data_IF_598758312093
#
_entry.id   IF_598758312093
#
_cell.length_a   1.000
_cell.length_b   1.000
_cell.length_c   1.000
_cell.angle_alpha   90.00
_cell.angle_beta   90.00
_cell.angle_gamma   90.00
#
_symmetry.space_group_name_H-M   'P 1'
#
loop_
_entity.id
_entity.type
_entity.pdbx_description
1 polymer ?
#
# COMPACT_ATOMS: atom_id res chain seq x y z
N UNK A 1 21.57 -45.19 -18.81
CA UNK A 1 20.11 -44.36 -19.35
C UNK A 1 20.23 -43.22 -18.35
N UNK A 2 20.62 -41.99 -19.28
CA UNK A 2 20.47 -41.06 -18.36
C UNK A 2 19.12 -40.29 -18.08
N UNK A 3 19.44 -40.06 -16.77
CA UNK A 3 17.96 -39.74 -16.28
C UNK A 3 17.31 -37.75 -16.37
N UNK A 4 16.36 -38.25 -16.76
CA UNK A 4 15.90 -36.72 -17.65
C UNK A 4 15.43 -35.99 -16.69
N UNK A 5 16.01 -34.65 -16.67
CA UNK A 5 15.98 -33.69 -15.67
C UNK A 5 14.28 -32.80 -16.08
N UNK A 6 13.74 -33.47 -14.96
CA UNK A 6 12.56 -32.90 -14.54
C UNK A 6 13.07 -31.28 -14.54
N UNK A 7 12.04 -30.29 -16.19
CA UNK A 7 12.46 -29.02 -15.92
C UNK A 7 11.39 -28.69 -14.57
N UNK A 8 12.19 -28.02 -14.07
CA UNK A 8 11.23 -27.07 -13.23
C UNK A 8 10.15 -26.23 -13.82
N UNK A 9 9.05 -26.10 -13.50
CA UNK A 9 8.31 -25.15 -14.52
C UNK A 9 8.84 -23.56 -13.48
N UNK A 10 8.79 -23.21 -14.43
CA UNK A 10 9.13 -21.19 -13.61
C UNK A 10 7.45 -21.02 -13.01
N UNK A 11 7.87 -20.76 -11.82
CA UNK A 11 7.50 -20.13 -10.63
C UNK A 11 6.95 -18.87 -11.02
N UNK A 12 5.30 -18.78 -11.51
CA UNK A 12 4.59 -18.14 -11.59
C UNK A 12 4.65 -16.63 -10.70
N UNK A 13 5.28 -15.14 -11.04
CA UNK A 13 5.25 -14.31 -10.01
C UNK A 13 4.00 -14.67 -9.22
N UNK A 14 4.11 -14.61 -7.88
CA UNK A 14 2.78 -14.92 -6.75
C UNK A 14 2.64 -13.29 -6.75
N UNK A 15 1.49 -12.82 -6.80
CA UNK A 15 0.75 -11.38 -6.62
C UNK A 15 0.71 -11.17 -4.99
N UNK A 16 1.48 -10.20 -4.88
CA UNK A 16 1.21 -9.86 -3.52
C UNK A 16 -0.38 -9.45 -2.78
N UNK A 17 -0.09 -9.60 -1.70
CA UNK A 17 -1.39 -9.23 -0.94
C UNK A 17 -0.91 -7.48 -0.50
N UNK A 18 -1.50 -6.54 -0.54
CA UNK A 18 -2.05 -5.21 -0.27
C UNK A 18 -1.88 -4.90 1.06
N UNK A 19 -1.00 -4.20 2.05
CA UNK A 19 -1.84 -3.93 3.68
C UNK A 19 -1.38 -1.94 3.84
N UNK A 20 -2.73 -1.74 4.33
CA UNK A 20 -2.69 -0.43 4.61
C UNK A 20 -3.46 -0.52 6.03
N UNK A 21 -2.02 0.34 7.00
CA UNK A 21 -2.49 1.02 8.54
C UNK A 21 -2.70 1.98 8.49
N UNK A 22 -4.00 2.85 9.06
CA UNK A 22 -3.93 3.68 9.69
C UNK A 22 -2.86 4.13 10.69
N UNK A 23 -1.94 3.51 11.31
CA UNK A 23 -1.15 3.98 11.70
C UNK A 23 -1.02 5.29 12.50
N UNK A 24 -2.55 5.74 13.47
CA UNK A 24 -2.15 7.13 13.56
C UNK A 24 -1.88 6.87 15.40
N UNK A 25 -0.86 7.80 14.80
CA UNK A 25 0.08 8.05 16.42
C UNK A 25 -0.65 8.62 17.63
N UNK A 26 -1.75 9.02 17.42
CA UNK A 26 -2.60 10.00 18.74
C UNK A 26 -3.07 8.79 19.63
N UNK A 27 -3.19 7.30 19.26
CA UNK A 27 -4.14 6.63 19.77
C UNK A 27 -3.33 5.21 19.57
N UNK A 28 -3.21 4.44 21.30
CA UNK A 28 -2.31 3.21 21.17
C UNK A 28 -2.68 2.69 20.50
N UNK A 29 -4.00 2.41 19.58
CA UNK A 29 -4.57 1.39 18.78
C UNK A 29 -4.04 1.95 17.09
N UNK A 30 -3.34 2.75 17.31
CA UNK A 30 -2.61 3.37 16.05
C UNK A 30 -1.27 2.72 15.89
N UNK A 31 -0.97 2.96 16.73
CA UNK A 31 0.57 2.37 16.80
C UNK A 31 0.26 0.89 17.20
N UNK A 32 -0.45 -0.03 17.51
CA UNK A 32 -0.88 -1.24 17.24
C UNK A 32 -0.50 -1.41 16.11
N UNK A 33 -1.69 -0.73 15.27
CA UNK A 33 -1.47 -1.32 13.59
C UNK A 33 -0.69 -1.30 12.98
N UNK A 34 0.71 -0.29 13.47
CA UNK A 34 1.23 -0.47 12.78
C UNK A 34 2.65 -1.14 12.68
N UNK A 35 3.00 -1.58 14.21
CA UNK A 35 3.29 -2.54 14.86
C UNK A 35 3.33 -4.36 14.10
N UNK A 36 1.90 -4.19 14.21
CA UNK A 36 1.44 -5.44 13.60
C UNK A 36 1.61 -5.49 12.39
N UNK A 37 1.15 -4.83 11.22
CA UNK A 37 1.87 -4.66 9.65
C UNK A 37 2.82 -4.88 9.73
N UNK A 38 4.04 -4.01 10.25
CA UNK A 38 5.36 -4.15 9.95
C UNK A 38 5.84 -5.92 10.66
N UNK A 39 5.28 -6.37 11.51
CA UNK A 39 5.57 -7.52 11.80
C UNK A 39 5.21 -8.40 10.83
N UNK A 40 4.26 -8.32 10.04
CA UNK A 40 3.77 -9.00 9.29
C UNK A 40 4.59 -8.84 7.55
N UNK A 41 5.12 -8.05 7.38
CA UNK A 41 6.04 -7.47 6.51
C UNK A 41 7.25 -7.83 6.40
N UNK A 42 8.18 -7.78 7.43
CA UNK A 42 8.95 -8.22 7.88
C UNK A 42 9.92 -9.50 8.11
N UNK A 43 8.33 -10.11 8.94
CA UNK A 43 9.01 -11.43 9.54
C UNK A 43 8.06 -12.74 9.10
N UNK A 44 6.50 -12.20 9.22
CA UNK A 44 5.46 -13.41 8.58
C UNK A 44 5.06 -13.93 7.10
N UNK A 45 5.32 -12.91 6.42
CA UNK A 45 4.85 -12.74 5.23
C UNK A 45 5.60 -11.35 4.12
N UNK A 46 7.11 -11.69 4.19
CA UNK A 46 7.84 -10.76 3.73
C UNK A 46 8.01 -10.65 2.05
N UNK A 47 7.83 -12.09 1.56
CA UNK A 47 7.90 -12.24 0.31
C UNK A 47 6.41 -12.04 -0.75
N UNK A 48 5.28 -12.07 0.11
CA UNK A 48 4.06 -12.30 0.20
C UNK A 48 3.28 -10.86 -0.33
N UNK A 49 3.64 -10.07 0.59
CA UNK A 49 2.97 -8.73 0.89
C UNK A 49 3.78 -7.55 0.67
N UNK A 50 2.87 -6.61 0.24
CA UNK A 50 3.62 -5.11 0.15
C UNK A 50 2.42 -4.05 0.61
N UNK A 51 3.24 -2.66 1.43
CA UNK A 51 2.37 -1.92 1.92
C UNK A 51 2.65 -0.14 1.45
N UNK A 52 1.55 0.42 1.08
CA UNK A 52 1.62 2.10 1.71
C UNK A 52 1.51 2.74 2.51
N UNK A 53 1.74 3.52 2.55
CA UNK A 53 1.50 4.67 3.92
C UNK A 53 0.29 5.11 3.51
N UNK A 54 -0.77 5.43 4.62
CA UNK A 54 -1.79 6.07 4.41
C UNK A 54 -1.21 7.72 4.23
N UNK A 55 -0.90 8.45 4.31
CA UNK A 55 -0.69 9.46 3.67
C UNK A 55 -0.01 9.88 2.29
N UNK A 56 0.59 8.82 2.15
CA UNK A 56 0.89 8.73 0.98
C UNK A 56 -0.37 8.26 -0.07
N UNK A 57 -0.65 7.74 0.35
CA UNK A 57 -2.14 6.79 -0.54
C UNK A 57 -3.24 7.91 -0.58
N UNK A 58 -3.09 9.17 0.29
CA UNK A 58 -4.30 10.05 0.43
C UNK A 58 -3.65 11.51 -0.53
N UNK A 59 -2.18 11.24 -0.65
CA UNK A 59 -1.77 12.62 -0.90
C UNK A 59 -1.00 12.83 -2.13
N UNK A 60 -1.46 11.12 -2.45
CA UNK A 60 -0.41 10.59 -3.86
C UNK A 60 -1.45 11.11 -4.96
N UNK A 61 -0.40 10.97 -6.00
CA UNK A 61 -1.45 10.90 -7.29
C UNK A 61 -1.92 9.21 -7.76
N UNK A 62 -2.33 9.31 -9.21
CA UNK A 62 -3.58 8.34 -9.06
C UNK A 62 -2.91 6.93 -9.11
N UNK A 63 -1.46 7.03 -9.24
CA UNK A 63 -0.35 5.76 -9.27
C UNK A 63 -0.93 5.39 -7.67
N UNK A 64 -0.67 6.13 -6.99
CA UNK A 64 -0.67 5.30 -5.37
C UNK A 64 -1.66 5.40 -4.91
N UNK A 65 -2.70 5.90 -5.53
CA UNK A 65 -4.30 5.67 -5.47
C UNK A 65 -4.71 4.31 -6.22
N UNK A 66 -4.06 3.97 -7.18
CA UNK A 66 -4.40 2.46 -7.55
C UNK A 66 -3.62 1.38 -6.96
N UNK A 67 -3.07 1.65 -5.51
CA UNK A 67 -3.00 0.64 -4.76
C UNK A 67 -3.60 -0.86 -4.37
N UNK A 68 -4.63 -0.25 -3.99
CA UNK A 68 -6.07 -1.46 -3.94
C UNK A 68 -6.54 -2.07 -5.42
N UNK A 69 -6.73 -1.82 -6.45
CA UNK A 69 -7.15 -1.93 -7.61
C UNK A 69 -5.82 -3.22 -8.22
N UNK A 70 -4.64 -2.80 -8.04
CA UNK A 70 -3.62 -4.09 -8.32
C UNK A 70 -3.65 -5.28 -7.35
N UNK A 71 -3.17 -4.75 -6.28
CA UNK A 71 -3.26 -5.70 -5.19
C UNK A 71 -4.64 -5.92 -4.05
N UNK A 72 -5.06 -6.85 -3.87
CA UNK A 72 -6.17 -7.23 -2.88
C UNK A 72 -5.75 -6.61 -1.53
N UNK A 73 -6.50 -5.87 -0.85
CA UNK A 73 -6.14 -4.99 -0.10
C UNK A 73 -6.63 -5.04 1.36
N UNK A 74 -5.85 -5.64 2.18
CA UNK A 74 -6.08 -5.37 3.79
C UNK A 74 -5.99 -4.35 4.64
N UNK A 75 -6.96 -3.55 5.18
CA UNK A 75 -7.26 -2.51 5.86
C UNK A 75 -6.74 -2.56 6.89
N UNK A 76 -6.37 -1.93 7.73
CA UNK A 76 -5.80 -1.90 9.05
C UNK A 76 -5.79 -1.19 9.90
N UNK A 77 -7.05 -0.76 11.10
CA UNK A 77 -7.26 0.37 11.72
C UNK A 77 -7.62 0.03 13.07
N UNK A 78 -7.20 1.47 13.96
CA UNK A 78 -6.68 1.90 15.42
C UNK A 78 -7.94 1.60 15.74
N UNK A 79 -9.29 2.22 15.40
CA UNK A 79 -10.17 2.43 16.05
C UNK A 79 -11.63 2.58 14.98
N UNK A 80 -12.38 2.95 15.73
CA UNK A 80 -13.86 2.97 14.89
C UNK A 80 -13.84 3.81 13.59
N UNK A 81 -12.94 4.67 13.25
CA UNK A 81 -13.03 5.73 12.59
C UNK A 81 -12.69 5.14 11.08
N UNK A 82 -11.65 3.62 11.32
CA UNK A 82 -11.42 3.01 10.53
C UNK A 82 -10.76 3.87 8.87
N UNK A 83 -10.29 4.57 8.99
CA UNK A 83 -9.26 5.72 8.35
C UNK A 83 -8.75 5.23 6.91
N UNK A 84 -8.30 3.71 7.54
CA UNK A 84 -7.52 2.51 6.55
C UNK A 84 -8.32 2.47 5.43
N UNK A 85 -9.69 1.95 5.70
CA UNK A 85 -10.45 1.04 5.11
C UNK A 85 -11.66 2.08 4.42
N UNK A 86 -11.58 2.87 4.97
CA UNK A 86 -12.32 4.29 4.26
C UNK A 86 -11.30 4.76 3.30
N UNK A 87 -10.65 5.00 3.25
CA UNK A 87 -9.74 5.83 2.67
C UNK A 87 -9.44 4.76 0.96
N UNK A 88 -9.26 3.49 1.31
CA UNK A 88 -8.83 2.57 0.49
C UNK A 88 -10.26 2.62 -0.69
N UNK A 89 -11.31 2.46 0.27
CA UNK A 89 -12.76 2.09 -0.73
C UNK A 89 -12.96 3.70 -1.23
N UNK A 90 -12.76 4.89 -0.40
CA UNK A 90 -12.70 6.41 -1.60
C UNK A 90 -11.94 5.93 -2.56
N UNK A 91 -10.90 6.24 -2.34
CA UNK A 91 -9.68 6.46 -3.36
C UNK A 91 -9.45 5.40 -4.32
N UNK A 92 -9.61 4.57 -4.18
CA UNK A 92 -9.22 3.22 -4.85
C UNK A 92 -10.13 1.81 -5.43
N UNK A 93 -10.20 1.31 -4.11
CA UNK A 93 -11.41 -0.17 -4.55
C UNK A 93 -11.85 -0.37 -3.26
N UNK A 94 -12.71 -0.98 -2.75
CA UNK A 94 -13.10 -2.01 -1.69
C UNK A 94 -12.20 -2.82 -1.01
N UNK A 95 -11.81 -2.58 0.27
CA UNK A 95 -10.93 -3.88 0.61
C UNK A 95 -11.21 -5.00 0.76
N UNK A 96 -10.17 -5.93 0.42
CA UNK A 96 -10.60 -7.21 0.36
C UNK A 96 -10.97 -7.85 2.07
N UNK A 97 -10.33 -7.53 3.09
CA UNK A 97 -10.56 -7.64 4.08
C UNK A 97 -10.22 -6.19 4.91
N UNK A 98 -10.76 -6.47 6.22
CA UNK A 98 -10.71 -5.06 7.20
C UNK A 98 -10.77 -5.53 8.37
N UNK A 99 -9.77 -5.62 9.37
CA UNK A 99 -9.42 -5.55 11.07
C UNK A 99 -9.51 -4.05 12.03
N UNK A 100 -10.33 -4.30 12.80
CA UNK A 100 -9.78 -3.01 14.06
C UNK A 100 -9.50 -3.95 14.94
N UNK A 101 -8.26 -3.07 15.50
CA UNK A 101 -7.92 -3.10 16.98
C UNK A 101 -9.23 -3.52 17.98
N UNK A 102 -10.13 -2.91 18.17
CA UNK A 102 -11.04 -3.13 18.73
C UNK A 102 -12.01 -4.94 18.43
N UNK A 103 -12.06 -5.41 17.54
CA UNK A 103 -12.56 -6.14 17.58
C UNK A 103 -11.54 -7.77 17.85
N UNK A 104 -10.07 -7.59 17.39
CA UNK A 104 -8.95 -8.33 18.22
C UNK A 104 -8.70 -8.66 19.58
N UNK A 105 -9.31 -7.06 19.88
CA UNK A 105 -8.95 -7.42 21.52
C UNK A 105 -10.66 -7.94 22.01
N UNK A 106 -11.61 -7.35 21.46
CA UNK A 106 -12.68 -8.43 22.07
C UNK A 106 -12.69 -9.70 21.28
N UNK A 107 -12.00 -10.07 20.48
CA UNK A 107 -12.10 -11.37 19.82
C UNK A 107 -11.17 -12.73 20.83
N UNK A 108 -10.10 -12.22 21.01
CA UNK A 108 -9.46 -12.96 22.07
C UNK A 108 -9.09 -12.34 23.46
N UNK A 109 -10.08 -11.46 23.90
CA UNK A 109 -10.08 -11.48 25.31
C UNK A 109 -8.86 -10.61 26.24
N UNK A 110 -8.52 -10.07 25.19
CA UNK A 110 -7.28 -9.19 25.31
C UNK A 110 -7.33 -8.06 25.87
N UNK A 111 -6.47 -7.26 27.03
CA UNK A 111 -6.24 -6.40 27.33
C UNK A 111 -6.14 -4.98 26.61
N UNK A 112 -7.33 -3.82 26.95
CA UNK A 112 -7.05 -2.42 25.59
C UNK A 112 -5.69 -2.21 25.74
N UNK A 113 -4.97 -1.72 24.41
CA UNK A 113 -3.31 -1.52 24.36
C UNK A 113 -3.70 -0.03 24.69
N UNK A 114 -2.19 -0.08 25.61
CA UNK A 114 -2.02 0.94 26.39
C UNK A 114 -0.66 1.77 26.24
N UNK A 115 -0.43 3.15 26.36
CA UNK A 115 0.91 3.73 25.37
C UNK A 115 0.36 4.62 24.14
N UNK A 116 1.13 5.42 24.06
CA UNK A 116 0.41 6.59 22.53
C UNK A 116 1.79 6.01 21.79
N UNK A 117 3.03 6.33 21.65
CA UNK A 117 3.98 6.08 20.82
C UNK A 117 4.97 4.65 20.67
N UNK A 118 4.99 4.75 22.50
CA UNK A 118 5.26 3.56 22.75
C UNK A 118 4.32 2.52 23.84
N UNK A 119 4.20 1.68 23.68
CA UNK A 119 2.98 0.41 23.79
C UNK A 119 3.70 -0.33 24.95
N UNK A 120 3.27 -0.16 26.17
CA UNK A 120 3.17 -1.36 27.18
C UNK A 120 3.49 -2.36 27.21
N UNK A 121 4.24 -3.54 27.74
CA UNK A 121 4.49 -4.85 27.29
C UNK A 121 3.57 -5.55 27.01
N UNK A 122 2.44 -5.45 27.79
CA UNK A 122 0.88 -6.12 28.00
C UNK A 122 0.15 -6.10 26.20
N UNK A 123 0.62 -4.92 25.87
CA UNK A 123 0.31 -4.48 24.49
C UNK A 123 0.80 -5.22 23.54
N UNK A 124 1.91 -5.94 23.63
CA UNK A 124 2.53 -6.87 22.33
C UNK A 124 1.26 -7.81 22.26
N UNK A 125 0.43 -8.71 23.11
CA UNK A 125 -0.34 -9.60 22.45
C UNK A 125 -1.34 -9.03 21.94
N UNK A 126 -1.88 -7.84 21.60
CA UNK A 126 -2.76 -7.48 20.61
C UNK A 126 -1.88 -7.28 19.53
N UNK A 127 -0.94 -6.82 19.58
CA UNK A 127 -0.02 -6.80 18.15
C UNK A 127 0.40 -8.07 17.60
N UNK A 128 0.33 -8.80 18.24
CA UNK A 128 1.32 -10.38 17.84
C UNK A 128 -0.49 -11.03 17.29
N UNK A 129 -1.49 -10.85 18.29
CA UNK A 129 -2.87 -11.30 17.81
C UNK A 129 -3.04 -10.73 16.30
N UNK A 130 -2.94 -9.06 16.20
CA UNK A 130 -3.58 -8.66 15.19
C UNK A 130 -2.75 -9.51 14.09
N UNK A 131 -1.28 -9.47 14.07
CA UNK A 131 -0.13 -9.81 12.99
C UNK A 131 -0.64 -10.89 12.87
N UNK A 132 -0.81 -12.05 13.54
CA UNK A 132 -1.38 -13.68 13.17
C UNK A 132 -2.58 -13.15 12.49
N UNK A 133 -3.54 -12.74 13.01
CA UNK A 133 -4.96 -12.51 12.17
C UNK A 133 -4.55 -11.80 10.74
N UNK A 134 -3.70 -11.21 10.44
CA UNK A 134 -3.50 -10.31 9.25
C UNK A 134 -2.62 -11.64 7.95
N UNK A 135 -1.67 -12.03 8.92
CA UNK A 135 -0.49 -13.37 7.94
C UNK A 135 -1.64 -14.51 7.41
N UNK A 136 -2.77 -14.90 8.40
CA UNK A 136 -3.94 -15.49 7.62
C UNK A 136 -4.65 -15.28 7.11
N UNK A 137 -5.17 -13.99 7.07
CA UNK A 137 -5.71 -13.44 5.93
C UNK A 137 -4.94 -13.31 4.65
N UNK A 138 -3.48 -13.09 4.45
CA UNK A 138 -2.43 -13.01 3.70
C UNK A 138 -2.62 -14.11 3.14
N UNK A 139 -2.52 -15.36 3.68
CA UNK A 139 -2.49 -16.95 2.91
C UNK A 139 -4.11 -16.89 2.39
N UNK A 140 -4.77 -16.65 2.86
CA UNK A 140 -6.13 -16.65 2.61
C UNK A 140 -6.61 -16.41 1.21
N UNK A 141 -6.03 -14.83 1.13
CA UNK A 141 -6.54 -14.13 -0.01
C UNK A 141 -5.16 -14.74 -0.84
N UNK A 142 -3.90 -14.99 -0.96
CA UNK A 142 -2.89 -15.69 -1.86
C UNK A 142 -3.97 -17.11 -2.39
N UNK A 143 -3.99 -18.20 -1.71
CA UNK A 143 -5.30 -19.23 -1.99
C UNK A 143 -5.86 -18.86 -2.59
N UNK A 144 -6.93 -17.95 -2.46
CA UNK A 144 -8.28 -18.18 -3.33
C UNK A 144 -8.11 -17.37 -5.08
N UNK A 145 -6.81 -16.33 -5.09
CA UNK A 145 -6.39 -16.33 -6.46
C UNK A 145 -5.67 -17.20 -7.44
N UNK A 146 -5.02 -18.28 -6.54
CA UNK A 146 -4.44 -19.89 -7.38
C UNK A 146 -5.96 -20.58 -7.91
N UNK A 147 -6.91 -20.51 -7.24
CA UNK A 147 -8.40 -21.06 -8.11
C UNK A 147 -9.05 -20.21 -9.31
N UNK A 148 -9.21 -18.55 -9.61
CA UNK A 148 -9.41 -18.17 -9.87
C UNK A 148 -8.69 -17.32 -11.23
N UNK A 149 -8.45 -17.62 -12.71
CA UNK A 149 -7.96 -17.17 -13.60
C UNK A 149 -8.11 -15.63 -13.60
N UNK A 150 -7.04 -15.15 -13.63
CA UNK A 150 -6.63 -13.39 -13.86
C UNK A 150 -8.16 -13.04 -15.03
N UNK A 151 -8.93 -12.39 -15.00
CA UNK A 151 -9.90 -11.77 -16.21
C UNK A 151 -8.97 -10.80 -17.42
N UNK A 152 -7.52 -10.40 -16.58
CA UNK A 152 -6.40 -10.07 -18.00
C UNK A 152 -5.68 -11.02 -18.81
N UNK A 153 -5.52 -12.62 -18.37
CA UNK A 153 -5.14 -13.60 -19.32
C UNK A 153 -5.40 -13.68 -20.81
N UNK A 154 -6.89 -13.07 -20.99
CA UNK A 154 -7.46 -13.08 -22.22
C UNK A 154 -7.91 -11.74 -23.02
N UNK A 155 -6.78 -10.91 -23.05
CA UNK A 155 -7.12 -9.78 -23.68
C UNK A 155 -5.14 -9.61 -24.33
N UNK A 156 -5.37 -10.08 -25.13
CA UNK A 156 -3.89 -9.71 -25.99
C UNK A 156 -4.65 -9.03 -27.28
N UNK A 157 -5.09 -7.89 -27.35
CA UNK A 157 -5.38 -7.01 -28.19
C UNK A 157 -3.89 -7.14 -29.36
N UNK A 158 -4.00 -7.30 -30.34
CA UNK A 158 -3.31 -7.09 -31.23
C UNK A 158 -2.99 -5.65 -31.26
N UNK A 159 -1.82 -4.87 -31.02
CA UNK A 159 -1.46 -4.12 -30.78
C UNK A 159 -1.19 -3.73 -32.76
N UNK A 160 -1.87 -3.09 -32.76
CA UNK A 160 -1.69 -2.37 -34.43
C UNK A 160 -0.89 -1.37 -34.18
N UNK A 161 0.48 -1.28 -34.58
CA UNK A 161 1.51 -0.79 -35.34
C UNK A 161 0.91 0.49 -35.54
N UNK A 162 0.60 1.90 -34.52
CA UNK A 162 0.06 2.89 -35.03
C UNK A 162 1.49 3.68 -34.67
N UNK A 163 2.46 4.38 -35.67
CA UNK A 163 3.19 5.24 -35.47
C UNK A 163 2.98 6.56 -34.41
N UNK A 164 3.27 6.67 -33.58
CA UNK A 164 3.05 7.99 -32.51
C UNK A 164 3.79 8.37 -32.57
N UNK A 165 3.87 9.54 -33.79
CA UNK A 165 4.93 10.38 -33.71
C UNK A 165 5.37 11.12 -32.73
N UNK A 166 6.22 11.40 -32.00
CA UNK A 166 6.94 12.06 -30.79
C UNK A 166 6.29 13.28 -31.46
N UNK A 167 5.60 14.56 -30.25
CA UNK A 167 5.75 15.90 -30.44
C UNK A 167 7.24 16.09 -29.43
N UNK A 168 8.07 17.10 -30.74
CA UNK A 168 9.08 17.54 -30.28
C UNK A 168 8.91 18.64 -29.14
N UNK A 169 9.84 17.95 -27.87
CA UNK A 169 9.59 18.91 -26.69
C UNK A 169 10.26 19.94 -27.30
N UNK A 170 10.08 21.11 -27.50
CA UNK A 170 10.76 22.28 -27.33
C UNK A 170 11.16 22.43 -25.71
N UNK A 171 12.40 22.81 -25.32
CA UNK A 171 13.14 22.94 -24.04
C UNK A 171 12.26 24.28 -23.33
N UNK A 172 10.95 23.83 -22.40
CA UNK A 172 10.60 24.73 -21.79
C UNK A 172 11.16 26.30 -21.16
N UNK A 173 11.10 27.35 -21.08
CA UNK A 173 12.32 28.27 -20.69
C UNK A 173 12.07 28.38 -19.37
N UNK A 174 13.11 27.64 -18.15
CA UNK A 174 13.33 28.23 -16.62
C UNK A 174 13.22 29.48 -15.95
N UNK A 175 11.87 30.16 -15.70
CA UNK A 175 11.95 31.26 -14.61
C UNK A 175 12.49 30.79 -13.47
N UNK A 176 13.39 31.12 -12.79
CA UNK A 176 14.05 30.69 -11.65
C UNK A 176 13.47 32.02 -10.52
N UNK A 177 12.13 31.90 -9.71
CA UNK A 177 12.06 32.74 -8.56
C UNK A 177 12.16 32.24 -6.85
N UNK A 178 12.09 33.22 -5.97
CA UNK A 178 12.34 32.75 -4.84
C UNK A 178 11.38 32.72 -4.02
N UNK A 179 11.50 31.74 -3.06
CA UNK A 179 10.00 31.20 -2.61
C UNK A 179 9.83 32.44 -1.44
N UNK A 180 8.82 33.27 -1.35
CA UNK A 180 8.57 34.04 -0.77
C UNK A 180 8.40 33.89 1.06
N UNK A 181 8.50 32.49 1.68
CA UNK A 181 8.96 31.95 2.71
C UNK A 181 10.31 31.97 3.43
N UNK A 182 10.82 33.10 2.64
CA UNK A 182 12.44 33.76 3.19
C UNK A 182 13.26 32.58 3.50
N UNK A 183 13.13 31.12 2.58
CA UNK A 183 13.94 29.97 2.89
C UNK A 183 15.43 30.19 2.16
N UNK A 184 15.50 31.17 0.91
CA UNK A 184 16.06 31.41 -0.14
C UNK A 184 16.55 30.13 -1.05
N UNK A 185 15.49 29.29 -0.66
CA UNK A 185 15.60 28.10 -1.76
C UNK A 185 14.89 28.48 -3.06
N UNK A 186 15.28 28.30 -4.24
CA UNK A 186 15.00 28.53 -5.50
C UNK A 186 13.58 28.05 -5.66
N UNK A 187 13.15 28.09 -6.46
CA UNK A 187 11.81 27.67 -7.00
C UNK A 187 11.47 27.64 -8.67
N UNK A 188 11.69 26.59 -8.95
CA UNK A 188 11.72 26.23 -10.30
C UNK A 188 10.17 25.99 -11.20
N UNK A 189 9.68 27.01 -11.61
CA UNK A 189 8.32 26.83 -12.30
C UNK A 189 8.27 25.75 -13.42
N UNK A 190 7.51 24.77 -13.88
CA UNK A 190 7.54 24.02 -15.30
C UNK A 190 6.34 23.89 -15.71
N UNK A 191 6.00 24.29 -16.43
CA UNK A 191 4.91 24.22 -17.58
C UNK A 191 4.58 22.93 -18.28
N UNK A 192 3.61 22.31 -17.42
CA UNK A 192 3.18 20.44 -18.37
C UNK A 192 1.36 20.66 -18.35
N UNK A 193 1.48 20.86 -19.29
CA UNK A 193 0.11 20.48 -20.05
C UNK A 193 -0.96 21.80 -19.85
N UNK A 194 -0.32 22.76 -20.28
CA UNK A 194 -0.68 24.32 -20.26
C UNK A 194 -0.99 24.94 -18.41
N UNK A 195 -0.54 23.94 -17.55
CA UNK A 195 -0.42 24.51 -16.26
C UNK A 195 0.55 24.56 -15.55
N UNK A 196 1.39 26.03 -15.16
CA UNK A 196 2.52 25.94 -14.09
C UNK A 196 2.21 25.46 -12.98
N UNK A 197 3.46 24.87 -12.54
CA UNK A 197 3.65 23.77 -11.58
C UNK A 197 5.18 24.56 -10.72
N UNK A 198 4.68 24.46 -9.09
CA UNK A 198 6.30 25.16 -9.14
C UNK A 198 6.73 23.62 -8.04
N UNK A 199 8.49 23.86 -8.57
CA UNK A 199 8.85 22.61 -7.86
C UNK A 199 9.96 23.07 -7.20
N UNK A 200 10.14 22.37 -5.70
CA UNK A 200 10.98 23.54 -4.79
C UNK A 200 12.49 22.60 -5.27
N UNK A 201 13.72 22.99 -5.95
CA UNK A 201 14.66 22.86 -6.24
C UNK A 201 15.77 22.41 -5.10
N UNK A 202 15.85 20.92 -4.75
CA UNK A 202 16.70 20.42 -3.33
C UNK A 202 18.37 20.66 -3.63
#
# INVERSE_FOLDING_TARGET
MPEKARHAMPELPQRKVGIVACSGEELPGGTVTRQAVLKVLEGLRPSQTVTICLPLFLAGGEGDRAFARFYPTIAVDGCEKRCAARATELYSNKPAAAFTVDEIVTRHDLPRPQGLRRLTPESNAVVDALASAIAAEVDHLSAVRCLVPDPGDGVRESRAEGAIMEPAMSPAAVNTATCACGSGIPITTVELCGRSVEILAL
#
